data_IF_619915193208
#
_entry.id   IF_619915193208
#
_cell.length_a   1.000
_cell.length_b   1.000
_cell.length_c   1.000
_cell.angle_alpha   90.00
_cell.angle_beta   90.00
_cell.angle_gamma   90.00
#
_symmetry.space_group_name_H-M   'P 1'
#
loop_
_entity.id
_entity.type
_entity.pdbx_description
1 polymer ?
#
# COMPACT_ATOMS: atom_id res chain seq x y z
N UNK A 1 -17.72 5.24 -2.32
CA UNK A 1 -15.87 6.20 -2.82
C UNK A 1 -14.73 6.83 -1.79
N UNK A 2 -16.34 7.05 -1.04
CA UNK A 2 -15.59 8.12 0.28
C UNK A 2 -14.09 7.40 0.90
N UNK A 3 -14.15 5.75 1.14
CA UNK A 3 -13.39 4.95 2.29
C UNK A 3 -12.57 4.66 1.14
N UNK A 4 -12.73 4.22 -0.35
CA UNK A 4 -11.66 4.30 -0.80
C UNK A 4 -10.48 5.12 -1.16
N UNK A 5 -11.28 6.40 -1.18
CA UNK A 5 -10.01 8.01 -1.46
C UNK A 5 -9.90 8.36 -0.21
N UNK A 6 -10.12 7.79 1.38
CA UNK A 6 -9.63 7.61 2.04
C UNK A 6 -8.40 6.54 2.62
N UNK A 7 -8.57 5.46 2.02
CA UNK A 7 -7.41 4.57 2.30
C UNK A 7 -6.31 4.74 0.96
N UNK A 8 -6.54 5.25 0.20
CA UNK A 8 -5.26 5.45 -0.93
C UNK A 8 -4.78 7.38 -0.01
N UNK A 9 -5.72 8.31 0.32
CA UNK A 9 -4.97 9.44 1.13
C UNK A 9 -3.81 8.88 1.71
N UNK A 10 -4.29 7.78 2.92
CA UNK A 10 -3.55 7.71 3.82
C UNK A 10 -2.31 6.77 3.65
N UNK A 11 -2.36 5.72 2.89
CA UNK A 11 -1.32 4.77 2.43
C UNK A 11 -0.86 4.89 1.37
N UNK A 12 -1.08 5.43 0.31
CA UNK A 12 -0.42 6.02 -0.73
C UNK A 12 -0.67 4.52 -1.85
N UNK A 13 -1.25 4.12 -1.57
CA UNK A 13 -1.50 2.44 -2.56
C UNK A 13 -1.97 2.46 -4.00
N UNK A 14 -1.24 2.50 -4.75
CA UNK A 14 -1.70 2.47 -6.29
C UNK A 14 -0.87 1.44 -6.97
N UNK A 15 -2.17 0.43 -7.38
CA UNK A 15 -1.69 -0.17 -8.55
C UNK A 15 -1.48 -0.12 -9.90
N UNK A 16 -0.19 0.37 -10.80
CA UNK A 16 0.07 0.12 -11.95
C UNK A 16 0.00 -1.14 -12.97
N UNK A 17 -1.34 -1.40 -13.68
CA UNK A 17 -1.24 -2.58 -14.26
C UNK A 17 -0.66 -2.75 -15.15
N UNK A 18 0.18 -2.01 -16.11
CA UNK A 18 1.04 -1.73 -16.65
C UNK A 18 2.50 -1.90 -16.96
N UNK A 19 2.99 -1.39 -15.79
CA UNK A 19 4.22 -2.27 -15.03
C UNK A 19 4.40 -2.79 -14.40
N UNK A 20 3.01 -3.62 -13.65
CA UNK A 20 3.23 -4.64 -12.75
C UNK A 20 2.95 -3.91 -11.41
N UNK A 21 3.80 -2.64 -11.14
CA UNK A 21 4.31 -2.01 -9.65
C UNK A 21 3.13 -1.73 -8.84
N UNK A 22 3.34 -2.45 -7.48
CA UNK A 22 2.31 -1.65 -6.72
C UNK A 22 3.36 -0.65 -5.93
N UNK A 23 3.09 0.83 -5.91
CA UNK A 23 3.22 2.38 -4.92
C UNK A 23 2.51 2.14 -4.04
N UNK A 24 3.34 2.52 -2.75
CA UNK A 24 3.35 2.57 -1.58
C UNK A 24 3.71 3.88 -0.91
N UNK A 25 3.16 4.86 -0.92
CA UNK A 25 3.87 6.31 -0.47
C UNK A 25 2.87 6.46 0.72
N UNK A 26 2.78 6.50 2.20
CA UNK A 26 2.24 6.42 2.88
C UNK A 26 1.79 8.07 3.47
N UNK A 27 1.21 7.99 4.20
CA UNK A 27 1.04 9.52 4.91
C UNK A 27 0.97 9.30 6.47
N UNK A 28 0.92 8.26 6.87
CA UNK A 28 1.11 7.54 7.98
C UNK A 28 2.12 7.05 8.68
N UNK A 29 2.31 6.56 9.67
CA UNK A 29 3.68 6.29 10.06
C UNK A 29 3.44 4.66 10.28
N UNK A 30 4.22 3.67 10.17
CA UNK A 30 4.24 2.46 10.62
C UNK A 30 3.45 1.35 9.83
N UNK A 31 2.97 0.59 10.19
CA UNK A 31 2.34 -0.93 9.41
C UNK A 31 0.78 0.09 9.75
N UNK A 32 0.65 -1.02 8.40
CA UNK A 32 -0.92 -0.57 7.92
C UNK A 32 -1.23 -1.86 6.79
N UNK A 33 -2.55 -1.86 6.50
CA UNK A 33 -3.12 -3.02 5.76
C UNK A 33 -4.32 -2.13 5.01
N UNK A 34 -4.42 -2.34 3.99
CA UNK A 34 -5.22 -1.28 2.97
C UNK A 34 -6.41 -2.33 2.47
N UNK A 35 -7.66 -2.43 1.64
CA UNK A 35 -7.83 -3.21 0.96
C UNK A 35 -7.32 -3.04 -1.13
N UNK A 36 -7.32 -3.83 -1.29
CA UNK A 36 -6.91 -3.57 -2.56
C UNK A 36 -7.84 -4.53 -3.89
N UNK A 37 -8.38 -3.91 -5.00
CA UNK A 37 -8.82 -4.22 -5.89
C UNK A 37 -8.69 -4.22 -7.44
N UNK A 38 -8.04 -4.48 -8.14
CA UNK A 38 -8.02 -4.36 -9.89
C UNK A 38 -9.04 -5.10 -10.34
N UNK A 39 -9.12 -4.90 -11.92
CA UNK A 39 -9.67 -5.78 -12.31
C UNK A 39 -9.65 -7.47 -12.48
N UNK A 40 -8.55 -7.90 -12.17
CA UNK A 40 -8.39 -9.30 -12.39
C UNK A 40 -8.47 -9.93 -11.10
N UNK A 41 -8.69 -9.38 -9.64
CA UNK A 41 -9.02 -9.45 -8.20
C UNK A 41 -8.86 -8.43 -7.39
N UNK A 42 -9.01 -8.95 -6.10
CA UNK A 42 -8.92 -8.27 -5.18
C UNK A 42 -8.13 -9.34 -3.92
N UNK A 43 -7.67 -8.16 -3.01
CA UNK A 43 -7.38 -8.89 -1.68
C UNK A 43 -6.61 -7.32 -0.46
N UNK A 44 -5.42 -7.91 -0.09
CA UNK A 44 -5.00 -6.29 0.79
C UNK A 44 -3.56 -6.25 0.57
N UNK A 45 -3.22 -4.97 0.71
CA UNK A 45 -2.05 -4.66 0.51
C UNK A 45 -1.63 -3.51 1.57
N UNK A 46 -0.55 -3.69 1.77
CA UNK A 46 -0.28 -2.69 2.72
C UNK A 46 1.60 -2.78 3.20
N UNK A 47 2.04 -2.56 4.28
CA UNK A 47 3.29 -2.53 4.93
C UNK A 47 3.16 -3.09 6.59
N UNK A 48 3.94 -4.66 6.49
CA UNK A 48 3.71 -5.43 7.73
C UNK A 48 5.54 -5.41 8.01
N UNK A 49 6.12 -5.16 9.30
CA UNK A 49 6.91 -4.89 9.68
C UNK A 49 8.34 -4.72 8.98
N UNK A 50 7.60 -3.52 8.51
CA UNK A 50 8.52 -2.36 7.81
C UNK A 50 8.83 -2.84 6.15
N UNK A 51 7.91 -3.79 5.90
CA UNK A 51 8.09 -4.54 4.31
C UNK A 51 6.81 -4.57 3.21
N UNK A 52 6.87 -4.32 2.23
CA UNK A 52 5.80 -4.10 1.84
C UNK A 52 4.52 -5.40 1.41
N UNK A 53 3.33 -5.83 1.33
CA UNK A 53 2.90 -6.71 1.16
C UNK A 53 1.85 -6.28 -0.34
N UNK A 54 1.43 -7.90 -0.70
CA UNK A 54 -0.14 -8.07 -1.05
C UNK A 54 -0.30 -9.80 -0.87
N UNK A 55 -1.52 -9.69 -0.19
CA UNK A 55 -2.50 -11.00 0.02
C UNK A 55 -3.70 -10.84 -0.87
N UNK A 56 -3.47 -11.86 -1.78
CA UNK A 56 -4.88 -12.10 -3.34
C UNK A 56 -6.00 -12.74 -1.78
N UNK A 57 -7.13 -12.57 -2.17
CA UNK A 57 -8.22 -13.39 -1.44
C UNK A 57 -8.82 -13.95 -2.58
N UNK A 58 -9.01 -13.47 -3.96
CA UNK A 58 -9.90 -13.75 -5.10
C UNK A 58 -8.78 -13.05 -6.14
N UNK A 59 -9.25 -14.02 -7.51
CA UNK A 59 -8.48 -13.76 -8.49
C UNK A 59 -7.18 -13.96 -8.64
N UNK A 60 -6.18 -12.61 -9.03
CA UNK A 60 -4.75 -12.90 -9.53
C UNK A 60 -4.59 -11.25 -9.58
N UNK A 61 -3.57 -10.62 -8.38
CA UNK A 61 -2.94 -9.54 -8.68
C UNK A 61 -1.21 -9.70 -8.46
N UNK A 62 -1.27 -9.60 -10.41
CA UNK A 62 0.91 -9.77 -10.59
C UNK A 62 1.55 -8.35 -10.23
N UNK A 63 1.98 -8.48 -9.35
CA UNK A 63 2.81 -7.73 -8.53
C UNK A 63 4.16 -7.92 -8.57
N UNK A 64 4.72 -7.02 -9.45
CA UNK A 64 6.40 -7.63 -10.02
C UNK A 64 7.22 -6.78 -9.07
N UNK A 65 7.04 -5.57 -8.95
CA UNK A 65 7.86 -3.89 -8.36
C UNK A 65 7.29 -3.90 -6.79
N UNK A 66 7.40 -3.67 -5.95
CA UNK A 66 7.23 -2.76 -5.11
C UNK A 66 8.06 -1.50 -5.00
N UNK A 67 7.15 -0.22 -5.27
CA UNK A 67 7.89 1.28 -5.14
C UNK A 67 7.35 1.89 -3.95
N UNK A 68 8.10 1.34 -2.68
CA UNK A 68 8.00 1.58 -1.51
C UNK A 68 8.79 2.67 -0.69
N UNK A 69 8.34 3.71 -0.83
CA UNK A 69 8.70 5.51 0.38
C UNK A 69 8.45 5.10 1.79
N UNK A 70 8.79 4.62 2.59
CA UNK A 70 8.24 4.62 4.13
C UNK A 70 7.46 6.35 4.60
N UNK A 71 7.07 6.23 5.49
CA UNK A 71 6.60 8.01 5.86
C UNK A 71 7.60 8.09 6.77
N UNK A 72 8.34 9.14 6.66
CA UNK A 72 9.56 9.34 7.90
C UNK A 72 9.18 9.25 9.52
N UNK A 73 9.99 8.87 10.18
CA UNK A 73 9.40 8.76 11.38
C UNK A 73 9.37 10.01 12.29
N UNK A 74 8.55 10.82 12.97
CA UNK A 74 8.45 11.65 13.72
C UNK A 74 10.03 12.14 14.78
N UNK A 75 10.62 13.07 14.22
CA UNK A 75 11.80 13.75 14.58
C UNK A 75 11.76 13.04 16.55
N UNK A 76 12.54 12.46 16.58
CA UNK A 76 12.57 12.31 18.49
C UNK A 76 12.48 13.34 19.28
N UNK A 77 11.81 13.35 20.24
CA UNK A 77 12.29 14.80 20.93
C UNK A 77 13.51 14.89 21.61
N UNK A 78 13.96 16.40 21.30
CA UNK A 78 15.11 16.90 21.67
C UNK A 78 15.26 16.80 23.18
N UNK A 79 16.18 15.95 23.68
CA UNK A 79 16.40 15.60 25.35
C UNK A 79 16.76 17.43 25.49
#
# INVERSE_FOLDING_TARGET
MSSYALLQGLTGARYDAVTRTLHLHPRIAGDFRGFLATASGYGTAGVRRGQPFVEVRAGAIDVRRYDYVPFPPSPAPAD
#
